data_IF_887303938320
#
_entry.id   IF_887303938320
#
_cell.length_a   1.000
_cell.length_b   1.000
_cell.length_c   1.000
_cell.angle_alpha   90.00
_cell.angle_beta   90.00
_cell.angle_gamma   90.00
#
_symmetry.space_group_name_H-M   'P 1'
#
loop_
_entity.id
_entity.type
_entity.pdbx_description
1 polymer ?
#
# COMPACT_ATOMS: atom_id res chain seq x y z
N UNK A 1 66.54 -44.63 40.03
CA UNK A 1 65.62 -44.46 41.04
C UNK A 1 64.36 -43.31 40.77
N UNK A 2 63.17 -44.14 40.95
CA UNK A 2 62.21 -43.81 40.33
C UNK A 2 61.37 -42.61 41.32
N UNK A 3 60.21 -41.86 41.06
CA UNK A 3 59.30 -40.96 41.47
C UNK A 3 59.59 -39.98 41.16
N UNK A 4 58.83 -38.89 40.69
CA UNK A 4 57.56 -39.52 41.07
C UNK A 4 56.39 -37.84 40.20
N UNK A 5 55.28 -38.72 39.84
CA UNK A 5 53.97 -37.37 38.68
C UNK A 5 54.00 -35.86 39.45
N UNK A 6 53.54 -35.18 39.10
CA UNK A 6 53.14 -33.65 39.48
C UNK A 6 52.24 -32.96 38.23
N UNK A 7 50.92 -33.67 37.76
CA UNK A 7 50.27 -33.06 36.68
C UNK A 7 49.87 -31.46 37.57
N UNK A 8 50.41 -30.12 36.40
CA UNK A 8 49.67 -28.91 37.01
C UNK A 8 49.15 -28.23 35.35
N UNK A 9 47.95 -27.69 35.02
CA UNK A 9 47.06 -27.89 34.29
C UNK A 9 47.29 -26.22 33.49
N UNK A 10 47.44 -26.50 32.27
CA UNK A 10 47.93 -25.34 31.35
C UNK A 10 46.40 -24.84 30.26
N UNK A 11 45.78 -24.81 30.51
CA UNK A 11 44.71 -23.93 29.85
C UNK A 11 44.93 -22.96 28.99
N UNK A 12 44.49 -22.76 27.59
CA UNK A 12 44.23 -21.99 26.42
C UNK A 12 44.63 -21.36 25.43
N UNK A 13 44.45 -21.37 24.43
CA UNK A 13 44.83 -20.64 22.55
C UNK A 13 44.17 -21.04 21.63
N UNK A 14 42.86 -21.58 21.49
CA UNK A 14 42.31 -21.34 19.94
C UNK A 14 42.07 -20.13 19.67
N UNK A 15 42.31 -19.33 19.20
CA UNK A 15 41.51 -18.40 18.55
C UNK A 15 40.74 -18.33 17.41
N UNK A 16 39.57 -18.47 17.74
CA UNK A 16 38.25 -18.55 16.68
C UNK A 16 38.09 -17.45 16.41
N UNK A 17 38.37 -17.17 14.41
CA UNK A 17 37.85 -15.76 14.14
C UNK A 17 36.55 -15.82 13.89
N UNK A 18 36.11 -15.60 14.15
CA UNK A 18 34.16 -15.27 13.94
C UNK A 18 33.87 -14.12 13.06
N UNK A 19 33.55 -15.04 11.52
CA UNK A 19 33.52 -14.09 10.64
C UNK A 19 32.02 -13.31 10.80
N UNK A 20 31.92 -12.21 11.33
CA UNK A 20 30.51 -11.81 11.46
C UNK A 20 30.07 -11.14 9.50
N UNK A 21 29.26 -12.29 9.68
CA UNK A 21 28.13 -12.19 8.28
C UNK A 21 27.32 -10.97 8.56
N UNK A 22 27.54 -9.65 7.93
CA UNK A 22 26.56 -8.97 7.73
C UNK A 22 25.32 -8.96 6.77
N UNK A 23 24.31 -9.62 7.44
CA UNK A 23 22.88 -9.74 6.86
C UNK A 23 22.46 -7.81 6.98
N UNK A 24 22.31 -7.60 5.24
CA UNK A 24 21.59 -6.48 5.35
C UNK A 24 20.45 -6.29 5.25
N UNK A 25 20.03 -6.17 6.48
CA UNK A 25 18.28 -6.29 6.94
C UNK A 25 17.64 -5.19 6.01
N UNK A 26 16.67 -5.38 5.33
CA UNK A 26 16.08 -4.42 4.29
C UNK A 26 15.61 -3.68 5.05
N UNK A 27 15.72 -2.09 5.06
CA UNK A 27 15.49 -1.15 5.73
C UNK A 27 13.76 -1.07 5.23
N UNK A 28 13.15 -1.18 6.28
CA UNK A 28 11.57 -0.81 6.02
C UNK A 28 11.53 0.43 5.65
N UNK A 29 11.32 0.64 4.20
CA UNK A 29 11.01 2.05 3.76
C UNK A 29 9.97 2.89 4.06
N UNK A 30 9.89 3.81 5.09
CA UNK A 30 9.02 4.87 5.61
C UNK A 30 8.10 5.28 4.48
N UNK A 31 6.56 5.25 4.76
CA UNK A 31 6.13 5.91 4.03
C UNK A 31 6.55 7.72 3.87
N UNK A 32 7.10 8.48 4.95
CA UNK A 32 7.82 9.53 4.84
C UNK A 32 8.62 10.14 4.22
N UNK A 33 9.41 8.66 3.94
CA UNK A 33 10.71 9.26 2.57
C UNK A 33 9.87 9.20 1.44
N UNK A 34 8.72 8.98 0.96
CA UNK A 34 8.19 8.75 -0.26
C UNK A 34 7.01 9.70 -0.48
N UNK A 35 6.65 10.48 -1.79
CA UNK A 35 5.65 11.20 -1.80
C UNK A 35 4.62 10.40 -2.54
N UNK A 36 3.28 10.51 -2.01
CA UNK A 36 1.81 10.37 -1.69
C UNK A 36 1.54 9.73 -3.58
N UNK A 37 1.75 10.35 -4.41
CA UNK A 37 2.23 10.02 -6.02
C UNK A 37 3.22 9.20 -6.50
N UNK A 38 4.11 8.27 -5.39
CA UNK A 38 4.75 7.31 -6.07
C UNK A 38 4.79 5.96 -5.38
N UNK A 39 3.37 6.24 -3.69
CA UNK A 39 3.42 5.07 -2.74
C UNK A 39 2.54 3.92 -3.33
N UNK A 40 3.26 2.62 -2.93
CA UNK A 40 2.86 1.78 -3.22
C UNK A 40 1.70 0.77 -1.94
N UNK A 41 0.38 0.71 -2.04
CA UNK A 41 -0.18 -0.32 -0.68
C UNK A 41 -0.05 -1.54 -0.94
N UNK A 42 -0.51 -2.13 0.31
CA UNK A 42 -0.64 -3.82 -0.28
C UNK A 42 -1.86 -3.98 0.96
N UNK A 43 -2.95 -4.87 0.25
CA UNK A 43 -3.76 -5.41 1.14
C UNK A 43 -3.62 -6.57 1.77
N UNK A 44 -3.44 -6.89 3.10
CA UNK A 44 -3.23 -7.04 4.82
C UNK A 44 -2.53 -8.76 4.00
N UNK A 45 -3.75 -9.71 3.36
CA UNK A 45 -4.06 -10.74 2.91
C UNK A 45 -3.56 -11.33 1.77
N UNK A 46 -2.81 -10.01 0.85
CA UNK A 46 -2.67 -9.87 -0.40
C UNK A 46 -3.54 -9.76 -1.55
N UNK A 47 -4.91 -9.49 -1.23
CA UNK A 47 -5.88 -9.54 -2.06
C UNK A 47 -5.57 -8.38 -3.62
N UNK A 48 -5.19 -7.53 -2.97
CA UNK A 48 -5.10 -6.20 -3.97
C UNK A 48 -3.73 -5.42 -4.07
N UNK A 49 -2.73 -4.53 -4.33
CA UNK A 49 -2.18 -3.63 -4.11
C UNK A 49 -2.75 -2.29 -4.73
N UNK A 50 -2.85 -1.15 -4.06
CA UNK A 50 -2.84 -0.21 -4.73
C UNK A 50 -1.51 0.63 -5.28
N UNK A 51 -1.53 1.12 -6.17
CA UNK A 51 -0.30 2.39 -6.17
C UNK A 51 -1.02 3.57 -7.38
N UNK A 52 -0.25 4.52 -6.35
CA UNK A 52 -0.40 6.08 -6.95
C UNK A 52 0.25 6.07 -8.12
N UNK A 53 -0.08 7.41 -8.87
CA UNK A 53 0.32 7.86 -10.08
C UNK A 53 0.42 9.93 -9.65
N UNK A 54 1.09 9.78 -10.27
CA UNK A 54 1.38 11.55 -10.63
C UNK A 54 0.17 12.10 -11.32
N UNK A 55 -0.44 13.14 -11.08
CA UNK A 55 -1.44 13.40 -11.99
C UNK A 55 -1.05 13.98 -13.24
N UNK A 56 -0.33 14.52 -13.40
CA UNK A 56 0.67 14.84 -14.90
C UNK A 56 -0.18 16.25 -15.43
N UNK A 57 -1.08 17.29 -14.28
CA UNK A 57 -1.78 18.24 -14.87
C UNK A 57 -1.81 19.38 -13.52
N UNK A 58 -1.80 20.32 -13.72
CA UNK A 58 -2.24 21.31 -11.99
C UNK A 58 -3.29 21.54 -12.36
N UNK A 59 -4.35 20.84 -13.35
CA UNK A 59 -5.72 21.53 -13.64
C UNK A 59 -6.62 20.63 -13.31
N UNK A 60 -6.18 19.07 -12.52
CA UNK A 60 -6.55 18.07 -12.67
C UNK A 60 -7.45 18.45 -11.13
N UNK A 61 -8.57 18.34 -11.17
CA UNK A 61 -9.80 18.62 -9.73
C UNK A 61 -9.27 17.27 -8.95
N UNK A 62 -8.90 16.49 -9.20
CA UNK A 62 -8.57 15.35 -8.62
C UNK A 62 -6.84 15.89 -7.39
N UNK A 63 -7.08 15.58 -6.09
CA UNK A 63 -6.07 15.46 -5.13
C UNK A 63 -5.03 14.23 -5.70
N UNK A 64 -5.27 13.63 -5.58
CA UNK A 64 -4.25 11.91 -5.84
C UNK A 64 -5.11 11.28 -7.09
N UNK A 65 -4.36 10.16 -7.55
CA UNK A 65 -4.50 9.41 -8.72
C UNK A 65 -4.41 8.00 -7.84
N UNK A 66 -5.25 6.64 -8.21
CA UNK A 66 -4.29 5.63 -7.82
C UNK A 66 -5.10 4.33 -9.41
N UNK A 67 -3.92 3.87 -8.75
CA UNK A 67 -4.65 2.32 -9.52
C UNK A 67 -4.95 1.37 -8.56
N UNK A 68 -6.75 0.11 -8.31
CA UNK A 68 -6.10 -0.95 -7.68
C UNK A 68 -6.24 -1.89 -8.91
N UNK A 69 -4.96 -3.11 -8.77
CA UNK A 69 -4.63 -4.02 -9.06
C UNK A 69 -4.78 -5.14 -8.28
N UNK A 70 -6.07 -6.39 -9.02
CA UNK A 70 -5.81 -7.43 -8.38
C UNK A 70 -5.08 -8.34 -8.29
N UNK A 71 -4.49 -8.82 -7.45
CA UNK A 71 -3.33 -9.52 -7.06
C UNK A 71 -3.68 -11.34 -8.19
N UNK A 72 -3.40 -11.63 -8.71
CA UNK A 72 -3.65 -12.91 -9.66
C UNK A 72 -4.51 -12.70 -10.86
N UNK A 73 -4.96 -12.15 -10.95
CA UNK A 73 -5.89 -11.65 -12.17
C UNK A 73 -5.09 -10.44 -13.29
N UNK A 74 -5.73 -10.00 -14.19
CA UNK A 74 -5.57 -8.80 -15.26
C UNK A 74 -6.05 -7.61 -14.65
N UNK A 75 -7.20 -7.66 -13.68
CA UNK A 75 -7.65 -6.56 -13.63
C UNK A 75 -7.24 -5.38 -12.70
N UNK A 76 -7.65 -4.41 -13.64
CA UNK A 76 -7.16 -3.17 -12.94
C UNK A 76 -8.27 -2.14 -13.00
N UNK A 77 -8.41 -1.48 -12.05
CA UNK A 77 -9.40 -0.37 -11.43
C UNK A 77 -8.83 1.22 -11.37
N UNK A 78 -9.28 2.35 -11.77
CA UNK A 78 -8.62 3.27 -11.93
C UNK A 78 -9.82 4.07 -10.57
N UNK A 79 -8.55 4.71 -10.01
CA UNK A 79 -9.08 5.66 -8.63
C UNK A 79 -8.41 7.24 -8.95
N UNK A 80 -9.43 7.55 -8.36
CA UNK A 80 -9.11 9.20 -8.12
C UNK A 80 -9.88 10.06 -6.79
N UNK A 81 -8.97 10.28 -6.10
CA UNK A 81 -9.26 11.58 -5.06
C UNK A 81 -9.77 12.53 -5.32
N UNK A 82 -10.93 12.90 -4.92
CA UNK A 82 -11.51 14.81 -5.21
C UNK A 82 -11.57 15.28 -3.71
N UNK A 83 -11.52 16.35 -3.61
CA UNK A 83 -12.11 17.01 -2.39
C UNK A 83 -13.31 17.47 -2.30
N UNK A 84 -14.05 17.50 -1.33
CA UNK A 84 -15.57 17.94 -1.40
C UNK A 84 -15.96 19.34 -0.82
N UNK A 85 -16.92 20.11 -0.96
CA UNK A 85 -16.98 21.22 -0.75
C UNK A 85 -16.70 21.31 0.78
N UNK A 86 -17.93 21.16 1.78
CA UNK A 86 -17.67 21.55 2.89
C UNK A 86 -18.26 20.75 3.90
N UNK A 87 -17.77 19.83 4.91
CA UNK A 87 -16.59 20.04 5.09
C UNK A 87 -15.74 19.61 3.67
N UNK A 88 -14.55 19.78 3.81
CA UNK A 88 -13.27 19.33 3.02
C UNK A 88 -13.29 18.01 3.16
N UNK A 89 -13.25 16.60 2.40
CA UNK A 89 -13.04 15.10 3.08
C UNK A 89 -12.45 14.82 1.59
N UNK A 90 -11.85 14.03 1.89
CA UNK A 90 -11.15 13.40 0.67
C UNK A 90 -11.92 12.34 0.26
N UNK A 91 -12.24 12.23 -0.85
CA UNK A 91 -13.70 11.72 -1.38
C UNK A 91 -12.77 10.40 -2.24
N UNK A 92 -12.70 9.55 -2.17
CA UNK A 92 -12.30 8.74 -3.62
C UNK A 92 -13.33 7.88 -3.88
N UNK A 93 -12.75 7.55 -5.79
CA UNK A 93 -14.17 7.14 -6.32
C UNK A 93 -13.33 5.99 -7.44
N UNK A 94 -13.74 4.94 -7.27
CA UNK A 94 -12.81 3.65 -8.13
C UNK A 94 -13.83 3.17 -9.38
N UNK A 95 -13.55 3.17 -10.45
CA UNK A 95 -13.91 3.15 -11.71
C UNK A 95 -13.51 1.86 -12.39
N UNK A 96 -13.74 1.23 -13.17
CA UNK A 96 -13.63 -0.23 -14.14
C UNK A 96 -14.14 -0.21 -15.08
N UNK A 97 -13.55 0.23 -16.24
CA UNK A 97 -14.14 0.30 -17.63
C UNK A 97 -15.26 1.13 -18.12
N UNK A 98 -14.98 1.76 -17.38
CA UNK A 98 -16.00 3.37 -17.85
C UNK A 98 -15.86 3.85 -19.27
N UNK A 99 -16.58 4.24 -19.55
CA UNK A 99 -16.34 4.69 -21.44
C UNK A 99 -15.92 6.36 -21.44
N UNK A 100 -15.06 6.65 -22.30
CA UNK A 100 -14.52 7.60 -22.16
C UNK A 100 -15.48 8.51 -23.37
N UNK A 101 -15.69 10.08 -22.68
CA UNK A 101 -16.29 11.39 -23.87
C UNK A 101 -17.76 11.24 -23.26
N UNK A 102 -18.30 10.92 -24.57
CA UNK A 102 -20.11 11.03 -23.99
C UNK A 102 -20.40 10.37 -23.09
N UNK A 103 -20.34 9.97 -21.85
CA UNK A 103 -20.85 9.33 -20.81
C UNK A 103 -21.84 10.01 -20.18
N UNK A 104 -23.02 9.13 -20.06
CA UNK A 104 -24.41 9.81 -19.03
C UNK A 104 -23.53 9.23 -17.77
N UNK A 105 -24.58 10.24 -17.00
CA UNK A 105 -24.22 10.06 -15.00
C UNK A 105 -24.69 8.31 -15.33
N UNK A 106 -25.57 7.76 -15.53
CA UNK A 106 -25.83 6.48 -15.66
C UNK A 106 -24.73 5.37 -16.17
N UNK A 107 -24.08 5.93 -17.03
CA UNK A 107 -22.59 4.78 -17.47
C UNK A 107 -22.24 5.03 -16.47
N UNK A 108 -21.48 6.08 -15.61
CA UNK A 108 -20.69 6.38 -15.02
C UNK A 108 -20.95 5.37 -13.91
N UNK A 109 -22.45 5.58 -13.26
CA UNK A 109 -23.24 5.11 -12.08
C UNK A 109 -22.73 3.34 -12.51
N UNK A 110 -22.82 2.66 -13.72
CA UNK A 110 -22.45 1.29 -13.76
C UNK A 110 -21.19 0.96 -13.69
N UNK A 111 -20.30 1.79 -14.14
CA UNK A 111 -18.74 1.31 -14.21
C UNK A 111 -18.46 1.95 -12.85
N UNK A 112 -18.41 2.20 -11.95
CA UNK A 112 -18.52 2.87 -10.61
C UNK A 112 -18.04 1.58 -9.62
N UNK A 113 -17.48 1.08 -9.33
CA UNK A 113 -16.93 0.28 -8.24
C UNK A 113 -17.25 0.27 -7.25
N UNK A 114 -16.86 1.71 -6.48
CA UNK A 114 -17.18 2.06 -5.39
C UNK A 114 -16.73 3.47 -5.02
N UNK A 115 -17.18 4.68 -3.69
CA UNK A 115 -16.99 5.34 -3.71
C UNK A 115 -17.30 5.68 -2.14
N UNK A 116 -16.19 6.84 -1.69
CA UNK A 116 -16.13 6.96 -0.15
C UNK A 116 -14.99 7.79 0.12
N UNK A 117 -14.83 8.00 1.41
CA UNK A 117 -13.76 8.30 2.36
C UNK A 117 -12.83 8.07 1.95
N UNK A 118 -11.33 8.57 1.94
CA UNK A 118 -10.29 7.66 1.67
C UNK A 118 -9.27 8.79 2.68
N UNK A 119 -8.51 7.77 3.87
CA UNK A 119 -7.74 8.68 4.84
C UNK A 119 -6.39 8.25 4.82
N UNK A 120 -5.81 8.98 4.65
CA UNK A 120 -4.09 8.70 5.57
C UNK A 120 -4.05 8.13 7.12
N UNK A 121 -3.23 7.74 7.50
CA UNK A 121 -2.58 7.38 8.74
C UNK A 121 -0.97 7.45 8.78
N UNK A 122 -1.12 8.01 9.43
CA UNK A 122 0.68 8.58 9.55
C UNK A 122 1.54 7.61 10.74
N UNK A 123 2.99 7.80 11.19
CA UNK A 123 3.78 7.03 11.49
C UNK A 123 3.12 6.98 12.85
N UNK A 124 2.41 7.92 13.72
CA UNK A 124 2.23 8.24 15.04
C UNK A 124 0.88 7.48 15.02
N UNK A 125 0.10 7.13 14.01
CA UNK A 125 -1.09 6.33 13.97
C UNK A 125 -2.36 7.16 14.33
N UNK A 126 -2.46 8.59 13.50
CA UNK A 126 -2.59 9.79 13.52
C UNK A 126 -3.69 9.53 12.40
N UNK A 127 -4.91 9.48 12.26
CA UNK A 127 -5.73 9.57 11.17
C UNK A 127 -6.13 11.12 10.33
N UNK A 128 -6.37 11.55 9.30
CA UNK A 128 -6.39 12.67 8.49
C UNK A 128 -7.09 12.08 7.22
N UNK A 129 -8.01 13.36 6.76
CA UNK A 129 -7.70 13.51 5.10
C UNK A 129 -6.94 13.20 4.39
N UNK A 130 -6.73 11.88 2.89
CA UNK A 130 -5.12 11.81 2.51
C UNK A 130 -5.24 13.04 1.83
N UNK A 131 -3.95 13.09 1.98
CA UNK A 131 -3.26 14.06 1.58
C UNK A 131 -3.09 14.08 0.25
N UNK A 132 -3.17 15.23 -0.10
CA UNK A 132 -2.55 15.80 -1.80
C UNK A 132 -1.57 15.17 -2.53
N UNK A 133 -1.14 14.44 -3.52
CA UNK A 133 -0.12 13.64 -4.09
C UNK A 133 1.30 14.18 -4.22
N UNK A 134 1.72 15.29 -4.40
CA UNK A 134 3.27 15.75 -3.23
C UNK A 134 3.36 15.76 -1.87
N UNK A 135 2.26 15.57 -1.09
CA UNK A 135 2.71 15.08 0.61
C UNK A 135 3.62 13.83 0.54
N UNK A 136 3.71 13.83 2.04
CA UNK A 136 4.39 12.70 2.57
C UNK A 136 3.63 11.69 2.65
N UNK A 137 3.89 10.31 1.94
CA UNK A 137 3.05 9.10 1.73
C UNK A 137 2.49 8.71 3.10
N UNK A 138 1.46 8.17 3.44
CA UNK A 138 0.63 8.27 4.72
C UNK A 138 1.29 6.82 4.91
N UNK A 139 1.53 6.45 6.15
CA UNK A 139 1.79 4.43 6.53
C UNK A 139 0.65 3.72 6.35
N UNK A 140 -0.72 3.84 6.32
CA UNK A 140 -1.75 3.45 6.37
C UNK A 140 -2.82 4.04 5.21
N UNK A 141 -3.38 3.36 4.51
CA UNK A 141 -5.08 3.82 3.99
C UNK A 141 -5.85 3.16 4.88
N UNK A 142 -7.05 3.87 4.73
CA UNK A 142 -8.49 3.62 4.98
C UNK A 142 -9.04 3.91 4.22
N UNK A 143 -10.00 3.05 3.55
CA UNK A 143 -10.64 3.64 2.43
C UNK A 143 -12.24 2.65 2.78
N UNK A 144 -13.06 2.96 3.60
CA UNK A 144 -14.15 2.43 3.89
C UNK A 144 -15.10 1.60 3.06
N UNK A 145 -15.82 0.89 2.92
CA UNK A 145 -16.19 -0.31 2.50
C UNK A 145 -15.67 -0.77 1.10
N UNK A 146 -14.47 -0.56 0.52
CA UNK A 146 -13.95 -0.97 -0.58
C UNK A 146 -13.93 -2.46 -0.56
N UNK A 147 -13.44 -3.33 0.23
CA UNK A 147 -13.62 -4.96 0.21
C UNK A 147 -15.17 -5.27 0.21
N UNK A 148 -15.84 -4.92 0.91
CA UNK A 148 -17.54 -5.10 0.23
C UNK A 148 -18.07 -4.36 -0.97
N UNK A 149 -17.12 -3.30 -1.97
CA UNK A 149 -17.98 -2.94 -2.98
C UNK A 149 -16.92 -3.74 -4.04
N UNK A 150 -15.74 -3.94 -3.57
CA UNK A 150 -14.57 -4.92 -4.78
C UNK A 150 -15.23 -6.35 -4.89
N UNK A 151 -15.99 -6.99 -3.72
CA UNK A 151 -16.58 -8.05 -3.67
C UNK A 151 -17.99 -8.38 -4.01
N UNK A 152 -18.58 -7.35 -4.44
CA UNK A 152 -19.97 -7.32 -4.84
C UNK A 152 -20.05 -7.08 -6.58
N UNK A 153 -18.63 -5.97 -6.80
CA UNK A 153 -18.57 -5.96 -7.97
C UNK A 153 -18.56 -6.81 -9.17
N UNK A 154 -18.76 -6.60 -10.24
CA UNK A 154 -18.59 -7.86 -11.44
C UNK A 154 -17.41 -7.43 -12.18
N UNK A 155 -16.57 -6.73 -11.81
CA UNK A 155 -15.55 -6.00 -12.25
C UNK A 155 -14.30 -7.35 -11.97
N UNK A 156 -14.58 -8.08 -10.34
CA UNK A 156 -13.62 -9.00 -9.78
C UNK A 156 -13.05 -9.83 -11.01
N UNK A 157 -14.01 -10.70 -11.75
CA UNK A 157 -14.41 -11.57 -12.78
C UNK A 157 -14.76 -12.80 -12.19
N UNK A 158 -15.15 -13.58 -13.30
CA UNK A 158 -16.16 -15.00 -13.03
C UNK A 158 -14.93 -15.95 -11.84
N UNK A 159 -15.34 -15.98 -10.69
CA UNK A 159 -14.64 -16.43 -9.15
C UNK A 159 -14.41 -15.59 -8.52
N UNK A 160 -14.65 -14.89 -7.87
CA UNK A 160 -14.87 -13.82 -6.76
C UNK A 160 -14.00 -14.19 -6.22
N UNK A 161 -13.18 -13.26 -5.60
CA UNK A 161 -11.73 -13.01 -4.60
C UNK A 161 -11.93 -14.29 -3.42
N UNK A 162 -11.21 -15.28 -3.50
CA UNK A 162 -10.87 -16.63 -2.47
C UNK A 162 -10.85 -15.45 -1.37
N UNK A 163 -10.27 -13.97 -1.38
CA UNK A 163 -9.73 -13.69 0.04
C UNK A 163 -10.57 -12.47 0.03
N UNK A 164 -10.98 -12.33 1.06
CA UNK A 164 -11.85 -10.95 1.18
C UNK A 164 -10.77 -9.47 1.11
N UNK A 165 -11.16 -8.90 0.23
CA UNK A 165 -10.46 -7.59 0.33
C UNK A 165 -10.63 -6.81 1.69
N UNK A 166 -9.59 -6.24 2.46
CA UNK A 166 -9.31 -5.13 3.31
C UNK A 166 -9.93 -3.69 3.18
N UNK A 167 -10.44 -2.87 3.89
CA UNK A 167 -10.48 -1.73 3.80
C UNK A 167 -9.21 -0.52 3.93
N UNK A 168 -8.12 -1.66 4.67
CA UNK A 168 -7.19 -1.03 5.32
C UNK A 168 -5.88 -1.35 4.71
N UNK A 169 -5.24 -0.83 3.52
CA UNK A 169 -3.87 -1.28 3.51
C UNK A 169 -2.47 -0.24 3.69
N UNK A 170 -1.83 -1.15 3.35
CA UNK A 170 -0.48 -1.05 3.94
C UNK A 170 0.73 -0.47 2.94
N UNK A 171 1.28 0.47 3.70
CA UNK A 171 2.41 1.25 2.86
C UNK A 171 3.78 0.04 2.73
N UNK A 172 3.87 -0.08 1.36
CA UNK A 172 4.92 -1.08 0.87
C UNK A 172 6.51 -0.55 0.39
N UNK A 173 6.18 0.06 -0.41
CA UNK A 173 7.50 0.71 -0.91
C UNK A 173 6.98 1.93 -2.07
N UNK A 174 8.34 3.02 -2.55
CA UNK A 174 8.04 3.77 -3.14
C UNK A 174 7.68 3.08 -4.72
N UNK A 175 7.12 3.60 -5.88
CA UNK A 175 7.37 3.18 -6.99
C UNK A 175 8.56 3.98 -7.73
N UNK A 176 9.61 3.37 -8.34
CA UNK A 176 10.81 4.03 -8.93
C UNK A 176 10.27 4.65 -9.84
#
# INVERSE_FOLDING_TARGET
>A
MSAGIGIMTGRKGVAAIAVAAFFSVPAATSGAECKQERAVYVDRDGAYELRFAPLNSVSAAASNQFKISALKTPVVMEGYVMPSADPVRAIGILMFNCPEGDATGADLDACTVWQGAVYGVDAKGEMDNLQPEGAEAAEKLVLPGLGPAIRESSAWGEGKASVAPWDVLTFKECAT
#
